data_IF_666744447099
#
_entry.id   IF_666744447099
#
_cell.length_a   1.000
_cell.length_b   1.000
_cell.length_c   1.000
_cell.angle_alpha   90.00
_cell.angle_beta   90.00
_cell.angle_gamma   90.00
#
_symmetry.space_group_name_H-M   'P 1'
#
loop_
_entity.id
_entity.type
_entity.pdbx_description
1 polymer ?
#
# COMPACT_ATOMS: atom_id res chain seq x y z
N UNK A 1 9.63 -5.28 8.74
CA UNK A 1 8.50 -5.60 7.27
C UNK A 1 9.33 -6.92 5.93
N UNK A 2 10.45 -6.74 5.58
CA UNK A 2 10.91 -6.82 4.36
C UNK A 2 10.47 -8.73 4.86
N UNK A 3 11.46 -9.22 6.23
CA UNK A 3 11.04 -10.81 6.52
C UNK A 3 9.78 -11.06 6.19
N UNK A 4 8.90 -10.81 6.18
CA UNK A 4 7.36 -10.95 6.29
C UNK A 4 7.12 -11.04 5.30
N UNK A 5 7.46 -10.39 3.73
CA UNK A 5 7.04 -11.00 2.67
C UNK A 5 7.33 -12.03 1.97
N UNK A 6 8.86 -12.36 2.71
CA UNK A 6 9.70 -13.69 2.09
C UNK A 6 9.02 -14.50 2.92
N UNK A 7 8.49 -14.62 4.43
CA UNK A 7 7.81 -15.52 5.23
C UNK A 7 6.66 -15.81 4.63
N UNK A 8 5.55 -15.05 4.09
CA UNK A 8 4.52 -15.29 3.36
C UNK A 8 4.36 -15.58 2.30
N UNK A 9 5.43 -15.42 1.21
CA UNK A 9 5.39 -16.10 0.04
C UNK A 9 6.25 -17.56 0.11
N UNK A 10 7.07 -17.92 1.42
CA UNK A 10 7.16 -19.41 1.22
C UNK A 10 5.55 -19.99 1.89
N UNK A 11 4.84 -19.32 2.97
CA UNK A 11 3.88 -20.15 3.30
C UNK A 11 2.69 -19.78 1.77
N UNK A 12 2.81 -19.19 1.07
CA UNK A 12 2.08 -19.26 0.38
C UNK A 12 2.40 -20.51 -0.95
N UNK A 13 3.87 -20.82 -1.41
CA UNK A 13 4.45 -21.87 -1.79
C UNK A 13 3.93 -23.36 -1.59
N UNK A 14 4.30 -23.38 0.34
CA UNK A 14 3.91 -24.33 0.69
C UNK A 14 2.34 -24.70 0.49
N UNK A 15 1.19 -23.54 0.86
CA UNK A 15 0.18 -24.11 0.40
C UNK A 15 0.05 -24.47 -0.71
N UNK A 16 0.82 -23.84 -1.95
CA UNK A 16 0.38 -24.36 -3.41
C UNK A 16 0.93 -25.69 -3.64
N UNK A 17 2.06 -26.51 -2.64
CA UNK A 17 2.43 -27.73 -2.48
C UNK A 17 1.42 -28.98 -2.36
N UNK A 18 0.85 -28.29 -1.12
CA UNK A 18 -0.33 -28.99 -0.75
C UNK A 18 -1.48 -29.29 -1.30
N UNK A 19 -1.36 -28.45 -2.76
CA UNK A 19 -3.04 -28.94 -3.76
C UNK A 19 -2.15 -29.16 -4.98
N UNK A 20 -0.84 -29.99 -4.85
CA UNK A 20 -0.23 -30.12 -6.41
C UNK A 20 0.53 -29.43 -7.00
N UNK A 21 0.65 -28.44 -6.25
CA UNK A 21 1.38 -27.65 -7.35
C UNK A 21 2.81 -27.67 -6.69
N UNK A 22 3.55 -28.21 -7.25
CA UNK A 22 5.24 -28.62 -6.54
C UNK A 22 6.00 -27.89 -7.67
N UNK A 23 7.35 -28.07 -7.12
CA UNK A 23 8.50 -27.87 -8.28
C UNK A 23 8.36 -26.30 -8.43
N UNK A 24 8.26 -25.46 -6.84
CA UNK A 24 8.02 -23.85 -6.87
C UNK A 24 8.74 -23.31 -5.71
N UNK A 25 9.87 -23.28 -6.05
CA UNK A 25 10.91 -22.44 -5.19
C UNK A 25 11.19 -21.13 -4.78
N UNK A 26 11.47 -20.70 -3.08
CA UNK A 26 10.94 -19.37 -2.52
C UNK A 26 12.16 -18.50 -3.74
N UNK A 27 13.40 -18.72 -3.80
CA UNK A 27 14.41 -18.07 -4.63
C UNK A 27 14.42 -17.92 -6.08
N UNK A 28 13.75 -18.41 -6.77
CA UNK A 28 13.07 -18.51 -7.84
C UNK A 28 12.21 -16.82 -8.11
N UNK A 29 11.34 -16.85 -7.22
CA UNK A 29 9.93 -16.10 -7.56
C UNK A 29 10.59 -14.69 -7.11
N UNK A 30 11.95 -14.72 -5.92
CA UNK A 30 12.61 -13.35 -5.32
C UNK A 30 13.65 -12.85 -6.45
N UNK A 31 13.93 -13.84 -7.42
CA UNK A 31 14.91 -13.17 -8.29
C UNK A 31 13.68 -12.52 -9.23
N UNK A 32 12.40 -12.90 -9.44
CA UNK A 32 11.73 -12.07 -10.24
C UNK A 32 11.48 -10.72 -9.81
N UNK A 33 10.73 -10.61 -8.69
CA UNK A 33 11.10 -9.49 -8.03
C UNK A 33 11.94 -8.43 -8.59
N UNK A 34 13.05 -8.73 -8.28
CA UNK A 34 14.33 -8.06 -9.01
C UNK A 34 14.82 -6.44 -7.93
N UNK A 35 14.30 -7.06 -6.50
CA UNK A 35 14.45 -6.45 -5.36
C UNK A 35 13.60 -7.05 -4.48
N UNK A 36 13.75 -6.22 -2.96
CA UNK A 36 13.16 -7.25 -1.94
C UNK A 36 11.33 -7.23 -1.89
N UNK A 37 11.15 -6.69 -2.89
CA UNK A 37 9.26 -6.63 -3.10
C UNK A 37 8.42 -7.36 -3.31
N UNK A 38 9.00 -8.64 -3.03
CA UNK A 38 8.38 -10.03 -3.45
C UNK A 38 6.78 -10.26 -3.03
N UNK A 39 5.87 -10.65 -4.08
CA UNK A 39 4.46 -10.31 -4.02
C UNK A 39 3.55 -11.07 -4.41
N UNK A 40 2.27 -11.54 -4.46
CA UNK A 40 1.91 -12.12 -5.60
C UNK A 40 1.60 -12.12 -6.51
N UNK A 41 1.98 -11.25 -7.59
CA UNK A 41 2.32 -10.69 -9.29
C UNK A 41 3.58 -12.05 -9.68
N UNK A 42 4.57 -11.64 -8.32
CA UNK A 42 5.81 -13.00 -8.77
C UNK A 42 5.88 -13.84 -8.78
N UNK A 43 4.80 -14.82 -7.90
CA UNK A 43 3.88 -15.84 -7.79
C UNK A 43 3.88 -16.25 -9.00
N UNK A 44 2.50 -15.56 -9.69
CA UNK A 44 1.87 -15.54 -10.37
C UNK A 44 2.66 -15.59 -12.05
N UNK A 45 3.92 -15.25 -12.06
CA UNK A 45 4.70 -14.86 -13.30
C UNK A 45 5.31 -16.37 -13.05
N UNK A 46 5.42 -17.19 -12.02
CA UNK A 46 5.87 -18.28 -11.85
C UNK A 46 5.14 -19.53 -12.52
N UNK A 47 3.83 -19.44 -12.10
CA UNK A 47 2.92 -20.09 -11.83
C UNK A 47 2.30 -20.50 -13.55
N UNK A 48 2.75 -19.23 -14.08
CA UNK A 48 2.80 -19.20 -15.80
C UNK A 48 3.43 -20.14 -16.75
N UNK A 49 5.01 -19.86 -16.09
CA UNK A 49 6.01 -19.97 -16.53
C UNK A 49 6.40 -21.68 -16.23
N UNK A 50 5.98 -22.28 -15.28
CA UNK A 50 6.14 -23.77 -14.92
C UNK A 50 4.52 -24.31 -15.52
N UNK A 51 4.16 -23.84 -16.56
CA UNK A 51 2.82 -24.04 -16.92
C UNK A 51 1.78 -24.38 -15.84
N UNK A 52 1.61 -24.34 -14.49
CA UNK A 52 0.12 -24.55 -13.77
C UNK A 52 -0.78 -23.64 -14.30
N UNK A 53 -1.08 -22.39 -14.70
CA UNK A 53 -1.71 -21.59 -15.40
C UNK A 53 -1.47 -20.94 -16.72
N UNK A 54 -2.22 -20.68 -17.47
CA UNK A 54 -2.28 -20.08 -18.89
C UNK A 54 -1.83 -18.81 -18.81
N UNK A 55 -2.75 -17.86 -17.74
CA UNK A 55 -2.23 -16.80 -17.80
C UNK A 55 -2.23 -15.94 -16.18
N UNK A 56 -1.51 -15.02 -16.06
CA UNK A 56 -1.42 -14.00 -14.27
C UNK A 56 -3.33 -14.40 -13.91
N UNK A 57 -3.84 -13.96 -14.79
CA UNK A 57 -5.83 -13.88 -14.29
C UNK A 57 -5.73 -15.08 -13.66
N UNK A 58 -5.76 -16.26 -14.64
CA UNK A 58 -5.77 -17.43 -13.94
C UNK A 58 -5.01 -18.23 -12.74
N UNK A 59 -3.97 -17.22 -12.66
CA UNK A 59 -3.26 -17.66 -11.34
C UNK A 59 -3.75 -16.80 -10.11
N UNK A 60 -4.66 -15.66 -10.11
CA UNK A 60 -5.31 -15.40 -9.23
C UNK A 60 -6.79 -15.58 -8.96
N UNK A 61 -7.45 -15.91 -10.24
CA UNK A 61 -8.39 -16.89 -9.89
C UNK A 61 -8.41 -17.67 -8.97
N UNK A 62 -7.64 -18.63 -9.45
CA UNK A 62 -7.41 -20.15 -8.92
C UNK A 62 -6.43 -20.18 -7.80
N UNK A 63 -5.57 -19.40 -7.28
CA UNK A 63 -5.01 -19.59 -6.53
C UNK A 63 -4.51 -18.39 -5.53
N UNK A 64 -4.38 -17.11 -6.03
CA UNK A 64 -4.07 -16.38 -5.56
C UNK A 64 -4.64 -14.90 -4.96
N UNK A 65 -5.66 -14.88 -5.12
CA UNK A 65 -7.03 -13.84 -5.13
C UNK A 65 -6.91 -13.92 -3.54
N UNK A 66 -7.85 -12.73 -2.73
CA UNK A 66 -7.93 -12.82 -1.44
C UNK A 66 -9.22 -14.19 -1.49
N UNK A 67 -8.98 -14.73 -0.12
CA UNK A 67 -9.34 -15.92 0.33
C UNK A 67 -9.61 -16.87 -0.78
N UNK A 68 -8.42 -16.93 -1.35
CA UNK A 68 -8.21 -17.96 -2.69
C UNK A 68 -7.38 -19.17 -1.81
N UNK A 69 -7.29 -20.51 -2.12
CA UNK A 69 -6.48 -21.67 -1.71
C UNK A 69 -4.84 -21.32 -0.98
N UNK A 70 -4.26 -20.70 -1.73
CA UNK A 70 -3.13 -20.54 -1.71
C UNK A 70 -2.77 -19.05 -1.01
N UNK A 71 -3.95 -18.32 -0.66
CA UNK A 71 -3.78 -16.83 0.19
C UNK A 71 -3.88 -16.98 1.33
N UNK A 72 -2.46 -16.02 1.31
CA UNK A 72 -1.90 -16.17 2.96
C UNK A 72 -2.41 -14.36 3.70
N UNK A 73 -2.85 -14.57 4.57
CA UNK A 73 -3.38 -13.19 4.64
C UNK A 73 -1.57 -12.14 5.12
N UNK A 74 -1.51 -10.86 4.92
CA UNK A 74 -0.11 -10.02 5.41
C UNK A 74 -0.50 -9.52 6.48
N UNK A 75 0.96 -10.14 7.36
CA UNK A 75 0.77 -9.78 8.83
C UNK A 75 1.04 -7.79 8.56
N UNK A 76 -0.51 -7.45 9.45
CA UNK A 76 -0.70 -5.74 9.01
C UNK A 76 -0.26 -5.50 10.47
N UNK A 77 0.94 -4.51 10.41
CA UNK A 77 0.86 -3.70 11.63
C UNK A 77 -0.25 -2.77 11.35
N UNK A 78 -1.31 -2.41 12.84
CA UNK A 78 -2.33 -1.59 12.94
C UNK A 78 -1.76 -0.26 12.59
N UNK A 79 -3.12 0.27 12.05
CA UNK A 79 -2.31 1.37 12.09
C UNK A 79 -1.88 2.83 12.98
N UNK A 80 -2.24 2.22 14.39
CA UNK A 80 -1.36 3.02 15.35
C UNK A 80 -0.03 2.52 15.89
N UNK A 81 0.07 1.22 15.56
CA UNK A 81 1.81 0.71 15.62
C UNK A 81 2.58 1.48 13.98
N UNK A 82 1.83 1.56 13.29
CA UNK A 82 2.46 1.92 11.88
C UNK A 82 2.79 3.93 12.28
N UNK A 83 1.86 4.20 13.16
CA UNK A 83 1.62 5.97 13.40
C UNK A 83 3.09 6.06 14.09
N UNK A 84 2.80 5.11 15.73
CA UNK A 84 3.80 4.78 16.27
C UNK A 84 5.61 4.69 15.99
N UNK A 85 5.82 3.42 15.00
CA UNK A 85 7.16 3.95 14.36
C UNK A 85 7.10 5.08 13.67
N UNK A 86 6.40 5.45 13.14
CA UNK A 86 6.74 6.83 12.30
C UNK A 86 7.23 8.07 13.27
N UNK A 87 6.71 8.08 13.75
CA UNK A 87 6.55 9.22 15.12
C UNK A 87 7.91 9.10 15.87
N UNK A 88 8.29 7.60 16.03
CA UNK A 88 10.00 6.86 16.59
C UNK A 88 11.42 7.68 15.85
N UNK A 89 10.65 7.70 14.07
CA UNK A 89 11.92 7.91 13.48
C UNK A 89 11.82 9.75 13.60
N UNK A 90 11.16 10.39 13.81
CA UNK A 90 10.94 11.54 13.91
C UNK A 90 9.87 12.02 12.44
N UNK A 91 9.46 10.96 12.09
CA UNK A 91 7.87 11.36 10.84
C UNK A 91 6.83 12.09 11.12
N UNK A 92 6.50 12.47 10.35
CA UNK A 92 5.10 12.55 10.24
C UNK A 92 4.08 11.61 9.85
N UNK A 93 2.57 10.85 10.20
CA UNK A 93 2.10 9.75 10.02
C UNK A 93 0.96 11.03 9.08
N UNK A 94 0.50 10.05 7.83
CA UNK A 94 -0.16 10.75 7.10
C UNK A 94 -0.89 9.90 5.95
N UNK A 95 -2.45 9.60 6.47
CA UNK A 95 -2.99 8.83 5.22
C UNK A 95 -3.43 9.00 3.66
N UNK A 96 -2.48 7.83 3.27
CA UNK A 96 -2.48 8.41 2.13
C UNK A 96 -3.89 8.45 1.29
N UNK A 97 -4.09 8.90 0.02
CA UNK A 97 -5.29 8.76 -0.78
C UNK A 97 -6.37 8.16 -0.31
N UNK A 98 -7.20 8.73 0.89
CA UNK A 98 -8.30 8.06 1.43
C UNK A 98 -9.33 8.09 0.75
N UNK A 99 -9.56 8.97 -0.27
CA UNK A 99 -10.19 8.44 -1.07
C UNK A 99 -10.71 7.30 -2.07
N UNK A 100 -9.54 6.98 -1.80
CA UNK A 100 -9.39 5.26 -2.63
C UNK A 100 -10.11 4.05 -2.07
N UNK A 101 -9.93 4.85 -0.38
CA UNK A 101 -10.32 3.62 0.25
C UNK A 101 -11.96 3.75 0.99
N UNK A 102 -12.70 3.16 1.44
CA UNK A 102 -13.88 2.50 1.88
C UNK A 102 -13.41 2.97 3.73
N UNK A 103 -12.84 3.58 4.22
CA UNK A 103 -12.23 3.41 5.43
C UNK A 103 -12.23 4.70 6.16
N UNK A 104 -13.12 5.58 5.80
CA UNK A 104 -13.28 7.24 5.82
C UNK A 104 -13.94 6.98 7.34
N UNK A 105 -15.05 6.20 7.35
CA UNK A 105 -15.54 5.80 9.38
C UNK A 105 -14.19 5.94 10.22
N UNK A 106 -12.95 5.28 10.11
CA UNK A 106 -12.45 5.07 11.24
C UNK A 106 -10.93 6.36 11.19
N UNK A 107 -11.01 7.31 10.41
CA UNK A 107 -10.21 8.27 10.19
C UNK A 107 -10.70 9.29 11.56
N UNK A 108 -11.65 9.52 12.30
CA UNK A 108 -11.72 9.52 14.12
C UNK A 108 -10.80 9.19 14.41
N UNK A 109 -10.97 7.75 14.37
CA UNK A 109 -10.00 6.85 15.46
C UNK A 109 -8.58 7.10 15.00
N UNK A 110 -8.38 6.92 14.11
CA UNK A 110 -6.31 7.08 13.54
C UNK A 110 -5.82 8.64 13.90
N UNK A 111 -7.04 9.73 14.17
CA UNK A 111 -6.45 11.13 14.41
C UNK A 111 -5.99 10.59 16.03
N UNK A 112 -7.14 10.28 17.20
CA UNK A 112 -6.86 9.96 18.40
C UNK A 112 -5.69 8.80 18.43
N UNK A 113 -5.30 8.05 17.58
CA UNK A 113 -4.23 7.39 17.54
C UNK A 113 -2.69 7.57 17.04
N UNK A 114 -2.86 9.00 16.96
CA UNK A 114 -1.62 10.08 16.35
C UNK A 114 -1.66 10.18 14.66
N UNK A 115 -2.55 9.84 14.07
CA UNK A 115 -2.59 10.30 12.75
C UNK A 115 -2.27 12.28 12.58
N UNK A 116 -1.42 12.59 11.80
CA UNK A 116 -1.10 14.06 11.44
C UNK A 116 -1.37 14.55 10.54
N UNK A 117 -1.54 13.43 9.47
CA UNK A 117 -2.51 14.32 8.10
C UNK A 117 -3.24 13.68 7.15
N UNK A 118 -3.79 14.30 6.35
CA UNK A 118 -4.65 13.44 4.88
C UNK A 118 -4.38 14.18 3.63
N UNK A 119 -3.67 13.14 2.66
CA UNK A 119 -3.93 13.50 1.44
C UNK A 119 -4.99 13.91 0.72
N UNK A 120 -5.69 15.53 1.01
CA UNK A 120 -6.67 15.68 0.13
C UNK A 120 -6.32 15.40 -1.25
N UNK A 121 -5.06 15.90 -1.94
CA UNK A 121 -5.28 16.61 -3.08
C UNK A 121 -4.48 15.22 -4.25
N UNK A 122 -4.97 15.05 -4.86
CA UNK A 122 -4.71 13.71 -5.07
C UNK A 122 -5.12 13.56 -6.83
N UNK A 123 -4.18 13.28 -8.08
CA UNK A 123 -5.05 13.12 -9.20
C UNK A 123 -6.20 12.51 -9.67
N UNK A 124 -6.71 13.64 -10.29
CA UNK A 124 -8.18 12.98 -11.27
C UNK A 124 -9.32 13.24 -9.86
N UNK A 125 -9.15 13.88 -8.96
CA UNK A 125 -9.96 13.86 -7.71
C UNK A 125 -10.90 15.03 -7.98
N UNK A 126 -12.33 14.96 -8.02
CA UNK A 126 -13.32 15.56 -8.36
C UNK A 126 -12.61 17.08 -6.92
N UNK A 127 -13.62 18.24 -7.29
CA UNK A 127 -13.48 19.63 -5.87
C UNK A 127 -14.56 18.94 -4.93
N UNK A 128 -15.32 18.13 -5.16
CA UNK A 128 -16.42 17.91 -3.95
C UNK A 128 -15.67 17.01 -2.84
N UNK A 129 -14.74 16.07 -3.39
CA UNK A 129 -14.12 14.85 -2.82
C UNK A 129 -13.13 15.97 -2.22
N UNK A 130 -12.29 16.89 -2.82
CA UNK A 130 -11.13 17.29 -1.81
C UNK A 130 -11.28 18.43 -0.94
N UNK A 131 -12.62 19.08 -1.11
CA UNK A 131 -13.56 20.26 -0.14
C UNK A 131 -13.70 19.26 0.91
N UNK A 132 -14.17 17.67 0.97
CA UNK A 132 -14.29 16.93 1.93
C UNK A 132 -13.65 16.54 2.92
N UNK A 133 -12.71 16.32 2.10
CA UNK A 133 -11.03 15.82 3.09
C UNK A 133 -10.22 16.89 3.80
N UNK A 134 -10.27 17.87 2.68
CA UNK A 134 -10.06 19.02 3.54
C UNK A 134 -11.16 19.78 4.92
N UNK A 135 -12.09 19.44 4.68
CA UNK A 135 -13.42 19.73 5.98
C UNK A 135 -12.76 18.79 6.96
N UNK A 136 -12.85 17.66 6.52
CA UNK A 136 -12.31 16.58 7.53
C UNK A 136 -11.19 17.14 8.34
N UNK A 137 -9.96 16.86 7.48
CA UNK A 137 -8.54 17.57 8.13
C UNK A 137 -9.02 19.08 9.28
N UNK A 138 -9.14 19.82 8.48
CA UNK A 138 -10.04 21.00 9.69
C UNK A 138 -10.37 20.88 10.63
N UNK A 139 -11.69 19.42 10.46
CA UNK A 139 -12.37 19.53 11.98
C UNK A 139 -11.12 18.80 12.89
N UNK A 140 -10.27 18.01 12.64
CA UNK A 140 -9.69 17.50 13.13
C UNK A 140 -8.54 18.01 13.80
N UNK A 141 -8.05 19.33 13.03
CA UNK A 141 -6.79 20.49 13.32
C UNK A 141 -5.34 19.21 12.99
N UNK A 142 -5.61 18.36 11.86
CA UNK A 142 -4.31 17.49 11.31
C UNK A 142 -4.14 18.41 9.72
N UNK A 143 -3.14 18.11 9.27
CA UNK A 143 -2.31 18.16 8.14
C UNK A 143 -3.53 17.98 6.89
N UNK A 144 -3.29 19.29 5.73
CA UNK A 144 -3.93 18.28 4.57
C UNK A 144 -2.64 18.57 3.84
N UNK A 145 -2.01 17.11 3.19
CA UNK A 145 -0.70 16.91 2.23
C UNK A 145 -1.42 16.56 0.49
N UNK A 146 -0.90 16.28 -0.22
CA UNK A 146 -1.24 16.11 -1.42
C UNK A 146 0.12 15.30 -2.47
N UNK A 147 0.53 14.20 -3.66
CA UNK A 147 0.61 14.13 -4.19
C UNK A 147 0.31 13.36 -5.09
N UNK A 148 1.36 13.28 -6.41
CA UNK A 148 0.90 12.53 -7.29
C UNK A 148 0.97 11.04 -7.67
N UNK A 149 1.31 10.51 -6.80
CA UNK A 149 1.18 8.86 -6.35
C UNK A 149 1.75 8.24 -7.79
N UNK A 150 3.16 9.22 -8.32
CA UNK A 150 3.55 8.62 -9.65
C UNK A 150 4.23 7.43 -9.89
N UNK A 151 4.12 6.48 -10.45
CA UNK A 151 4.72 5.11 -11.03
C UNK A 151 4.85 4.81 -12.15
N UNK A 152 5.07 5.99 -12.86
CA UNK A 152 5.99 6.09 -14.46
C UNK A 152 4.95 5.14 -15.41
N UNK A 153 5.16 3.78 -16.35
CA UNK A 153 4.59 3.03 -17.19
C UNK A 153 2.90 2.36 -16.38
N UNK A 154 3.39 2.01 -15.18
CA UNK A 154 2.38 1.55 -14.57
C UNK A 154 1.30 2.68 -14.04
N UNK A 155 1.66 3.86 -14.20
CA UNK A 155 0.23 4.85 -14.36
C UNK A 155 0.34 5.66 -15.15
N UNK A 156 0.21 5.73 -16.84
CA UNK A 156 0.31 6.27 -17.59
C UNK A 156 -0.74 7.70 -17.22
N UNK A 157 0.08 8.69 -17.70
CA UNK A 157 -0.42 10.15 -17.55
C UNK A 157 -0.59 10.46 -16.36
N UNK A 158 0.37 9.57 -15.29
CA UNK A 158 0.69 10.53 -13.53
C UNK A 158 2.36 10.61 -13.40
N UNK A 159 2.57 11.67 -13.51
CA UNK A 159 3.75 12.15 -13.59
C UNK A 159 4.17 12.66 -12.50
N UNK A 160 5.27 12.58 -11.94
CA UNK A 160 5.99 13.44 -10.93
C UNK A 160 5.97 14.89 -10.99
N UNK A 161 4.66 15.54 -10.02
CA UNK A 161 4.32 17.14 -10.02
C UNK A 161 3.37 17.39 -10.36
N UNK A 162 2.58 16.47 -11.03
CA UNK A 162 1.18 16.52 -11.69
C UNK A 162 0.11 16.91 -10.53
N UNK A 163 0.41 16.63 -9.40
CA UNK A 163 -0.07 17.68 -8.23
C UNK A 163 0.85 18.59 -7.49
N UNK A 164 0.10 19.81 -7.43
CA UNK A 164 1.03 20.64 -6.57
C UNK A 164 0.10 21.26 -5.52
N UNK A 165 1.23 21.12 -4.24
CA UNK A 165 0.89 21.63 -2.96
C UNK A 165 1.36 23.33 -3.04
N UNK A 166 0.78 24.47 -1.95
CA UNK A 166 1.72 25.00 -1.72
C UNK A 166 3.30 24.42 -0.37
N UNK A 167 3.70 25.24 -0.63
CA UNK A 167 5.14 24.74 0.06
C UNK A 167 4.97 25.55 1.72
N UNK A 168 4.45 26.13 1.73
CA UNK A 168 4.12 25.96 3.48
C UNK A 168 3.67 24.86 4.45
N UNK A 169 2.98 24.07 3.42
CA UNK A 169 3.16 22.07 3.76
C UNK A 169 4.06 21.72 3.92
N UNK A 170 5.41 21.89 3.30
CA UNK A 170 6.57 21.64 3.81
C UNK A 170 7.14 21.89 4.88
N UNK A 171 6.70 23.52 5.48
CA UNK A 171 7.14 23.90 6.48
C UNK A 171 6.03 23.24 7.77
N UNK A 172 5.05 23.13 7.67
CA UNK A 172 4.10 22.55 8.78
C UNK A 172 4.07 21.34 8.79
N UNK A 173 4.94 20.27 7.69
CA UNK A 173 5.04 19.46 8.06
C UNK A 173 6.55 19.21 8.52
N UNK A 174 7.69 20.00 8.57
CA UNK A 174 9.06 20.24 9.64
C UNK A 174 8.50 20.37 10.89
N UNK A 175 7.58 21.49 11.30
CA UNK A 175 7.24 21.90 12.35
C UNK A 175 6.46 20.48 13.04
N UNK A 176 5.61 19.96 12.73
CA UNK A 176 4.61 18.89 12.96
C UNK A 176 6.35 17.79 13.42
N UNK A 177 6.97 17.24 12.96
CA UNK A 177 8.02 16.50 12.67
C UNK A 177 8.80 16.53 14.00
N UNK A 178 9.01 18.35 14.73
CA UNK A 178 9.40 18.13 15.81
C UNK A 178 9.00 18.41 17.15
N UNK A 179 7.82 17.86 17.07
CA UNK A 179 6.91 18.20 18.53
C UNK A 179 6.82 16.35 18.55
#
# INVERSE_FOLDING_TARGET
MQNVRTQRMALMIEKLKNLGVDNIELEEVCTLAKSKAVGRPHLATVLKEKGWVPNLKAAFNKYLANDAPAYVSKFQQTPKEAFELIHSLGGVAVLAHPMLTKADPLIPQFVREGLDGLEACYPNTPDTIKSFYEGLAKKHGILVTGGSDAHGDAKKHTWVGKVQVHYNLVEALKERARC
#
